data_IF_946812418975
#
_entry.id   IF_946812418975
#
_cell.length_a   1.000
_cell.length_b   1.000
_cell.length_c   1.000
_cell.angle_alpha   90.00
_cell.angle_beta   90.00
_cell.angle_gamma   90.00
#
_symmetry.space_group_name_H-M   'P 1'
#
loop_
_entity.id
_entity.type
_entity.pdbx_description
1 polymer ?
#
# COMPACT_ATOMS: atom_id res chain seq x y z
N UNK A 1 -6.30 75.54 -39.23
CA UNK A 1 -5.93 74.26 -39.45
C UNK A 1 -5.62 73.67 -37.74
N UNK A 2 -6.76 73.59 -37.00
CA UNK A 2 -6.44 72.67 -35.45
C UNK A 2 -7.92 72.49 -35.06
N UNK A 3 -9.39 72.53 -35.42
CA UNK A 3 -10.68 72.03 -35.21
C UNK A 3 -10.94 70.62 -35.17
N UNK A 4 -10.13 70.08 -36.04
CA UNK A 4 -10.55 68.59 -36.44
C UNK A 4 -9.90 66.92 -35.79
N UNK A 5 -9.03 67.58 -34.85
CA UNK A 5 -8.20 66.50 -33.91
C UNK A 5 -8.77 66.65 -32.85
N UNK A 6 -9.57 67.24 -32.45
CA UNK A 6 -9.89 67.02 -30.84
C UNK A 6 -11.09 66.24 -30.77
N UNK A 7 -12.20 66.05 -32.10
CA UNK A 7 -13.00 65.50 -31.58
C UNK A 7 -12.83 63.89 -32.34
N UNK A 8 -11.69 63.24 -32.58
CA UNK A 8 -11.18 62.03 -32.83
C UNK A 8 -10.86 61.35 -30.97
N UNK A 9 -9.97 62.81 -30.30
CA UNK A 9 -9.33 61.60 -28.81
C UNK A 9 -10.48 61.62 -27.81
N UNK A 10 -11.72 62.36 -27.64
CA UNK A 10 -12.49 62.18 -26.81
C UNK A 10 -13.36 60.42 -27.38
N UNK A 11 -13.95 60.27 -28.28
CA UNK A 11 -14.46 59.60 -28.53
C UNK A 11 -13.35 57.95 -28.45
N UNK A 12 -11.99 57.88 -28.34
CA UNK A 12 -10.80 57.22 -28.64
C UNK A 12 -10.55 56.98 -27.11
N UNK A 13 -10.92 57.75 -26.01
CA UNK A 13 -10.66 57.83 -25.26
C UNK A 13 -12.10 56.97 -24.26
N UNK A 14 -13.34 57.34 -24.86
CA UNK A 14 -14.47 56.94 -24.32
C UNK A 14 -14.79 55.28 -24.23
N UNK A 15 -14.12 54.89 -25.95
CA UNK A 15 -14.58 53.93 -26.27
C UNK A 15 -13.08 52.48 -25.39
N UNK A 16 -12.34 53.15 -25.29
CA UNK A 16 -11.19 52.17 -24.89
C UNK A 16 -11.29 52.21 -22.90
N UNK A 17 -12.26 52.97 -22.22
CA UNK A 17 -13.00 53.04 -21.03
C UNK A 17 -14.24 51.61 -20.77
N UNK A 18 -14.97 52.03 -22.11
CA UNK A 18 -15.78 51.05 -22.62
C UNK A 18 -15.47 49.32 -22.53
N UNK A 19 -14.13 49.44 -23.63
CA UNK A 19 -13.63 47.93 -23.69
C UNK A 19 -13.12 47.43 -22.32
N UNK A 20 -12.46 48.21 -21.65
CA UNK A 20 -11.82 47.74 -20.17
C UNK A 20 -12.85 47.59 -19.56
N UNK A 21 -14.07 48.50 -19.22
CA UNK A 21 -15.35 48.11 -18.27
C UNK A 21 -15.78 46.94 -18.72
N UNK A 22 -15.60 46.27 -20.17
CA UNK A 22 -16.30 45.17 -20.47
C UNK A 22 -15.58 43.89 -20.87
N UNK A 23 -14.23 43.87 -20.46
CA UNK A 23 -13.23 43.17 -20.21
C UNK A 23 -13.02 42.46 -18.91
N UNK A 24 -13.15 43.54 -17.79
CA UNK A 24 -13.26 43.56 -16.21
C UNK A 24 -14.54 42.54 -15.82
N UNK A 25 -15.68 43.10 -16.64
CA UNK A 25 -16.70 42.57 -16.37
C UNK A 25 -16.63 40.95 -16.92
N UNK A 26 -16.54 40.91 -18.12
CA UNK A 26 -16.14 39.45 -18.91
C UNK A 26 -15.09 38.78 -17.90
N UNK A 27 -14.16 38.86 -16.90
CA UNK A 27 -13.03 38.23 -16.54
C UNK A 27 -13.91 37.80 -14.93
N UNK A 28 -14.80 38.98 -14.70
CA UNK A 28 -15.42 38.90 -13.32
C UNK A 28 -16.43 37.84 -13.55
N UNK A 29 -17.35 37.55 -14.48
CA UNK A 29 -18.03 36.90 -14.89
C UNK A 29 -17.72 34.98 -15.08
N UNK A 30 -16.16 34.99 -16.10
CA UNK A 30 -15.29 33.85 -16.30
C UNK A 30 -14.81 33.61 -14.88
N UNK A 31 -14.88 34.38 -13.83
CA UNK A 31 -14.12 33.67 -13.02
C UNK A 31 -15.39 33.55 -11.72
N UNK A 32 -16.19 34.24 -12.42
CA UNK A 32 -18.03 33.39 -11.35
C UNK A 32 -18.08 31.84 -12.26
N UNK A 33 -18.31 31.79 -13.09
CA UNK A 33 -18.00 30.52 -14.30
C UNK A 33 -17.17 29.58 -14.02
N UNK A 34 -16.31 30.04 -13.64
CA UNK A 34 -15.11 29.00 -13.59
C UNK A 34 -14.76 28.27 -11.83
N UNK A 35 -15.62 29.25 -11.04
CA UNK A 35 -16.07 29.06 -9.26
C UNK A 35 -16.92 27.58 -9.35
N UNK A 36 -17.65 27.35 -10.43
CA UNK A 36 -18.77 26.32 -10.14
C UNK A 36 -18.13 25.07 -10.62
N UNK A 37 -16.31 25.24 -10.83
CA UNK A 37 -16.12 23.85 -11.21
C UNK A 37 -15.87 23.30 -9.29
N UNK A 38 -16.63 22.45 -8.88
CA UNK A 38 -16.76 22.32 -7.75
C UNK A 38 -15.68 20.93 -7.86
N UNK A 39 -14.24 20.78 -7.03
CA UNK A 39 -13.81 19.36 -6.61
C UNK A 39 -14.27 18.90 -5.95
N UNK A 40 -15.16 18.43 -5.99
CA UNK A 40 -15.90 17.98 -4.88
C UNK A 40 -15.71 16.02 -5.29
N UNK A 41 -14.53 15.81 -4.47
CA UNK A 41 -14.68 14.37 -4.04
C UNK A 41 -16.13 13.72 -3.28
N UNK A 42 -16.44 12.79 -3.98
CA UNK A 42 -17.21 12.07 -3.01
C UNK A 42 -17.12 11.39 -1.61
N UNK A 43 -15.56 11.39 -1.64
CA UNK A 43 -15.04 11.31 -0.31
C UNK A 43 -15.09 11.82 1.01
N UNK A 44 -16.16 11.82 1.71
CA UNK A 44 -15.87 12.68 3.32
C UNK A 44 -15.53 12.30 3.92
N UNK A 45 -15.25 13.16 5.13
CA UNK A 45 -14.42 12.80 6.33
C UNK A 45 -14.62 11.19 7.37
N UNK A 46 -15.97 10.99 7.11
CA UNK A 46 -16.22 9.72 8.02
C UNK A 46 -15.45 8.58 6.70
N UNK A 47 -15.63 8.70 5.47
CA UNK A 47 -14.79 7.53 4.69
C UNK A 47 -13.14 7.67 5.12
N UNK A 48 -12.64 8.54 5.16
CA UNK A 48 -11.41 8.95 5.70
C UNK A 48 -11.01 8.11 6.67
N UNK A 49 -12.07 8.18 7.62
CA UNK A 49 -11.89 7.87 9.23
C UNK A 49 -12.05 5.97 8.77
N UNK A 50 -12.55 5.79 8.60
CA UNK A 50 -13.27 4.19 8.20
C UNK A 50 -12.56 3.70 7.42
N UNK A 51 -11.45 4.32 6.20
CA UNK A 51 -10.59 3.63 5.49
C UNK A 51 -8.76 3.50 6.39
N UNK A 52 -8.97 4.97 7.28
CA UNK A 52 -7.41 4.74 8.39
C UNK A 52 -8.06 3.58 9.58
N UNK A 53 -8.88 3.33 9.52
CA UNK A 53 -9.53 2.31 10.58
C UNK A 53 -9.01 0.85 9.68
N UNK A 54 -9.24 0.49 8.65
CA UNK A 54 -9.03 -0.36 8.01
C UNK A 54 -7.97 -0.73 7.56
N UNK A 55 -7.00 0.27 7.58
CA UNK A 55 -5.72 0.36 7.55
C UNK A 55 -4.91 -0.04 8.38
N UNK A 56 -5.71 0.33 10.19
CA UNK A 56 -4.75 -0.45 11.24
C UNK A 56 -5.02 -1.32 11.35
N UNK A 57 -6.24 -2.03 11.06
CA UNK A 57 -7.23 -3.15 11.26
C UNK A 57 -6.45 -4.49 10.32
N UNK A 58 -6.09 -3.95 9.41
CA UNK A 58 -5.81 -4.91 8.37
C UNK A 58 -3.51 -5.19 8.56
N UNK A 59 -2.86 -3.83 9.15
CA UNK A 59 -1.85 -4.01 9.38
C UNK A 59 -1.92 -4.93 10.73
N UNK A 60 -2.62 -5.13 12.02
CA UNK A 60 -3.00 -5.75 12.68
C UNK A 60 -3.04 -6.99 12.57
N UNK A 61 -3.52 -7.58 11.56
CA UNK A 61 -4.14 -8.69 10.59
C UNK A 61 -2.50 -9.30 10.17
N UNK A 62 -1.61 -8.60 9.31
CA UNK A 62 -0.92 -8.72 9.06
C UNK A 62 0.40 -9.52 10.02
N UNK A 63 0.31 -8.86 10.90
CA UNK A 63 1.39 -8.58 12.47
C UNK A 63 0.64 -9.84 12.81
N UNK A 64 -0.13 -10.17 13.16
CA UNK A 64 -0.84 -11.19 13.79
C UNK A 64 -0.23 -12.70 13.32
N UNK A 65 -0.76 -12.60 11.96
CA UNK A 65 -0.94 -13.92 10.84
C UNK A 65 1.13 -14.21 10.66
N UNK A 66 1.53 -13.32 10.85
CA UNK A 66 3.29 -13.68 10.43
C UNK A 66 3.83 -13.62 11.65
N UNK A 67 3.24 -13.45 12.96
CA UNK A 67 3.70 -13.72 14.80
C UNK A 67 2.90 -15.79 14.28
N UNK A 68 1.69 -15.73 14.07
CA UNK A 68 1.41 -17.13 13.88
C UNK A 68 2.32 -18.04 13.19
N UNK A 69 2.71 -17.83 12.01
CA UNK A 69 2.72 -18.59 10.90
C UNK A 69 5.09 -18.65 11.31
N UNK A 70 5.03 -18.01 12.10
CA UNK A 70 6.89 -17.87 13.02
C UNK A 70 6.08 -19.20 14.36
N UNK A 71 5.10 -18.75 14.74
CA UNK A 71 5.26 -19.83 15.85
C UNK A 71 5.18 -21.30 15.56
N UNK A 72 4.33 -21.45 13.95
CA UNK A 72 3.88 -22.92 13.63
C UNK A 72 4.85 -23.46 12.55
N UNK A 73 5.93 -22.29 12.36
CA UNK A 73 7.15 -22.83 11.30
C UNK A 73 8.38 -23.85 11.92
N UNK A 74 8.61 -25.00 11.16
CA UNK A 74 9.27 -26.11 11.43
C UNK A 74 10.86 -25.31 10.92
N UNK A 75 11.10 -24.47 10.92
CA UNK A 75 12.56 -24.41 10.55
C UNK A 75 13.62 -24.99 11.56
N UNK A 76 14.69 -25.22 10.43
CA UNK A 76 16.25 -25.60 11.56
C UNK A 76 16.39 -24.88 12.50
N UNK A 77 16.23 -23.74 12.49
CA UNK A 77 16.77 -23.07 13.48
C UNK A 77 15.52 -22.60 14.95
N UNK A 78 14.53 -22.95 14.77
CA UNK A 78 13.49 -22.60 15.49
C UNK A 78 13.41 -24.25 16.46
N UNK A 79 13.81 -25.26 15.88
CA UNK A 79 14.55 -26.48 16.28
C UNK A 79 15.81 -27.03 16.97
N UNK A 80 16.61 -26.23 16.67
CA UNK A 80 17.79 -25.91 17.36
C UNK A 80 18.14 -25.66 18.52
N UNK A 81 17.07 -24.56 18.89
CA UNK A 81 17.35 -23.80 20.40
C UNK A 81 16.35 -24.58 21.16
N UNK A 82 15.53 -25.14 20.62
CA UNK A 82 14.17 -25.78 21.65
C UNK A 82 14.32 -27.05 21.77
N UNK A 83 14.94 -28.26 22.48
CA UNK A 83 14.61 -30.07 22.09
C UNK A 83 13.28 -30.15 22.67
N UNK A 84 12.61 -29.27 23.66
CA UNK A 84 11.44 -29.62 24.48
C UNK A 84 10.05 -29.56 23.13
N UNK A 85 10.68 -28.71 22.28
CA UNK A 85 10.10 -28.38 20.72
C UNK A 85 9.84 -29.69 19.89
N UNK A 86 11.14 -30.08 19.50
CA UNK A 86 11.87 -31.52 19.17
C UNK A 86 10.94 -32.35 19.50
N UNK A 87 11.13 -32.50 20.92
CA UNK A 87 10.75 -33.86 21.52
C UNK A 87 8.94 -34.11 21.10
N UNK A 88 8.42 -32.74 21.48
CA UNK A 88 7.09 -32.86 21.33
C UNK A 88 6.21 -33.03 19.73
N UNK A 89 7.24 -32.31 18.71
CA UNK A 89 6.91 -32.45 17.38
C UNK A 89 7.38 -33.73 16.25
N UNK A 90 8.32 -34.39 16.79
CA UNK A 90 9.11 -35.47 16.03
C UNK A 90 9.24 -36.49 16.94
N UNK A 91 8.77 -36.92 18.16
CA UNK A 91 9.16 -38.26 19.53
C UNK A 91 10.48 -38.03 19.52
N UNK A 92 11.40 -37.51 18.74
CA UNK A 92 12.92 -37.57 18.67
C UNK A 92 13.66 -36.73 20.49
N UNK A 93 14.35 -37.27 20.46
CA UNK A 93 15.32 -36.46 21.81
C UNK A 93 15.97 -35.51 21.73
N UNK A 94 16.40 -35.36 20.69
CA UNK A 94 16.98 -33.75 20.28
C UNK A 94 17.29 -33.51 19.15
N UNK A 95 17.24 -31.85 18.79
CA UNK A 95 17.54 -31.55 17.60
C UNK A 95 18.86 -32.34 16.58
N UNK A 96 19.74 -32.86 17.39
CA UNK A 96 20.60 -33.52 16.65
C UNK A 96 20.20 -35.07 16.22
N UNK A 97 19.42 -35.64 16.79
CA UNK A 97 18.39 -36.63 16.25
C UNK A 97 17.73 -36.71 15.13
N UNK A 98 17.07 -35.49 15.01
CA UNK A 98 15.95 -34.77 13.80
C UNK A 98 17.31 -34.75 12.32
N UNK A 99 18.55 -33.52 12.72
CA UNK A 99 19.23 -33.77 12.11
C UNK A 99 20.17 -35.18 10.96
N UNK A 100 20.18 -35.56 12.24
CA UNK A 100 20.98 -36.81 11.70
C UNK A 100 19.94 -37.69 10.67
N UNK A 101 18.34 -37.84 11.24
CA UNK A 101 17.77 -38.03 10.47
C UNK A 101 17.80 -37.66 8.89
N UNK A 102 17.37 -36.27 9.17
CA UNK A 102 17.47 -35.52 7.91
C UNK A 102 18.44 -35.78 6.42
N UNK A 103 19.75 -36.79 7.40
CA UNK A 103 21.04 -36.68 6.37
C UNK A 103 20.60 -37.54 5.75
N UNK A 104 19.93 -38.83 6.81
CA UNK A 104 19.57 -40.09 5.46
C UNK A 104 18.77 -39.93 4.90
N UNK A 105 17.66 -39.19 5.17
CA UNK A 105 16.60 -38.90 4.24
C UNK A 105 16.82 -37.91 3.35
N UNK A 106 17.20 -36.78 3.60
CA UNK A 106 17.42 -36.34 2.25
C UNK A 106 17.53 -36.48 0.69
N UNK A 107 18.07 -37.28 0.32
CA UNK A 107 17.96 -37.66 -1.34
C UNK A 107 16.72 -38.99 -1.36
N UNK A 108 15.48 -38.77 -0.18
CA UNK A 108 14.57 -39.58 -0.82
C UNK A 108 13.51 -38.59 -0.65
N UNK A 109 13.70 -36.86 0.05
CA UNK A 109 12.69 -36.25 0.15
C UNK A 109 12.86 -35.27 -1.09
N UNK A 110 11.53 -35.38 -1.88
CA UNK A 110 11.12 -34.45 -2.84
C UNK A 110 11.26 -33.51 -3.08
N UNK A 111 12.29 -32.67 -3.42
CA UNK A 111 12.69 -31.11 -3.38
C UNK A 111 12.84 -30.88 -4.75
N UNK A 112 11.83 -29.30 -5.17
CA UNK A 112 12.21 -28.66 -6.34
C UNK A 112 12.22 -27.50 -6.12
N UNK A 113 12.36 -26.07 -7.14
CA UNK A 113 12.29 -25.10 -6.87
C UNK A 113 11.30 -24.24 -6.86
N UNK A 114 10.12 -25.29 -7.19
CA UNK A 114 8.93 -24.91 -7.10
C UNK A 114 8.40 -24.75 -5.74
N UNK A 115 8.78 -25.55 -4.62
CA UNK A 115 8.38 -25.87 -3.24
C UNK A 115 8.20 -24.53 -2.62
N UNK A 116 7.55 -24.68 -1.66
CA UNK A 116 7.50 -23.18 -0.69
C UNK A 116 8.02 -23.35 0.33
N UNK A 117 8.57 -24.87 0.76
CA UNK A 117 9.17 -25.40 2.05
C UNK A 117 10.49 -25.63 1.22
N UNK A 118 11.45 -25.35 2.53
CA UNK A 118 13.21 -25.95 2.09
C UNK A 118 12.67 -27.98 2.62
N UNK A 119 13.78 -28.32 2.11
CA UNK A 119 13.65 -30.00 2.24
C UNK A 119 13.40 -30.11 3.66
N UNK A 120 14.43 -29.54 4.74
CA UNK A 120 13.91 -29.95 5.81
C UNK A 120 12.92 -29.99 6.46
N UNK A 121 12.00 -28.24 6.05
CA UNK A 121 10.50 -28.74 6.57
C UNK A 121 9.32 -29.65 5.66
N UNK A 122 10.14 -29.93 4.63
CA UNK A 122 9.17 -31.25 3.66
C UNK A 122 9.27 -32.12 4.58
N UNK A 123 10.78 -32.98 4.97
CA UNK A 123 11.00 -33.64 5.73
C UNK A 123 10.43 -34.10 7.16
N UNK A 124 10.14 -32.75 7.35
CA UNK A 124 8.93 -32.47 9.38
C UNK A 124 7.92 -32.58 8.80
N UNK A 125 7.37 -32.31 7.62
CA UNK A 125 6.10 -32.66 7.59
C UNK A 125 5.50 -33.95 7.37
N UNK A 126 6.38 -34.62 7.03
CA UNK A 126 6.33 -36.63 6.75
C UNK A 126 6.49 -37.15 7.97
N UNK A 127 7.27 -36.71 9.34
CA UNK A 127 7.30 -37.03 10.10
C UNK A 127 6.86 -36.61 11.34
N UNK A 128 6.13 -36.22 11.00
CA UNK A 128 4.81 -35.19 12.87
C UNK A 128 3.44 -35.60 12.37
N UNK A 129 3.48 -36.51 11.35
CA UNK A 129 1.91 -37.03 11.52
C UNK A 129 1.72 -37.92 12.16
#
# INVERSE_FOLDING_TARGET
MSSAWKHGSAQHHSKKNLAHCSYVLTMFLLFYLFTEVSCQTDITGSDIDKLQTEVVNIRNEIATSEKNLAATRFTEDALREDNKKVAFYTGLPSFLSVLSLFTLLKDYVPHSHRNAFTQFEEMMLFTSG
#
